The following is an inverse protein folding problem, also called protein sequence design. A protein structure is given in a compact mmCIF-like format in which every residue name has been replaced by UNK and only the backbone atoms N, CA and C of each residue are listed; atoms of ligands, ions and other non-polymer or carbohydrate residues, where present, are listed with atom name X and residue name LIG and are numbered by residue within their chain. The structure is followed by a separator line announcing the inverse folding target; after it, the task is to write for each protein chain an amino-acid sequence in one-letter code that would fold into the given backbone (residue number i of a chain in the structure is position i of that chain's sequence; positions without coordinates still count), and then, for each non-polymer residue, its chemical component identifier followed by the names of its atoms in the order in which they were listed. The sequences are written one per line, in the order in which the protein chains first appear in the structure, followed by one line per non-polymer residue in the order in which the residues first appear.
data_IF_206506246527
#
_entry.id   IF_206506246527
#
_cell.length_a   1.000
_cell.length_b   1.000
_cell.length_c   1.000
_cell.angle_alpha   90.00
_cell.angle_beta   90.00
_cell.angle_gamma   90.00
#
_symmetry.space_group_name_H-M   'P 1'
#
loop_
_entity.id
_entity.type
_entity.pdbx_description
1 polymer ?
#
# COMPACT_ATOMS: atom_id res chain seq x y z
N UNK A 1 13.85 22.20 20.21
CA UNK A 1 12.31 22.23 19.97
C UNK A 1 11.42 21.63 20.41
N UNK A 2 10.62 22.49 20.78
CA UNK A 2 9.78 21.60 21.77
C UNK A 2 8.93 20.42 21.67
N UNK A 3 9.04 19.46 21.88
CA UNK A 3 8.88 18.08 21.97
C UNK A 3 7.39 17.61 22.33
N UNK A 4 6.38 18.64 22.32
CA UNK A 4 4.95 18.68 22.42
C UNK A 4 4.52 20.34 22.23
N UNK A 5 3.11 19.86 21.15
CA UNK A 5 2.41 21.11 20.99
C UNK A 5 1.05 20.84 20.60
N UNK A 6 0.41 21.76 21.64
CA UNK A 6 -1.17 21.15 21.76
C UNK A 6 -1.54 22.17 20.75
N UNK A 7 -3.30 21.83 20.39
CA UNK A 7 -3.36 22.96 18.97
C UNK A 7 -2.22 23.38 17.94
N UNK A 8 -2.14 22.02 17.45
CA UNK A 8 -1.19 21.65 15.88
C UNK A 8 -1.65 22.78 15.02
N UNK A 9 -0.99 23.81 14.74
CA UNK A 9 -1.72 24.20 13.15
C UNK A 9 -0.79 24.07 12.22
N UNK A 10 -0.70 22.75 11.35
CA UNK A 10 0.27 22.18 10.60
C UNK A 10 0.35 22.86 8.85
N UNK A 11 1.64 23.22 8.91
CA UNK A 11 2.53 23.96 7.80
C UNK A 11 3.23 22.58 6.86
N UNK A 12 2.37 22.00 5.33
CA UNK A 12 2.91 21.52 4.67
C UNK A 12 3.98 22.03 3.38
N UNK A 13 4.56 21.66 3.53
CA UNK A 13 5.76 22.22 2.61
C UNK A 13 6.56 21.50 1.67
N UNK A 14 6.45 21.67 0.62
CA UNK A 14 7.21 21.01 -0.47
C UNK A 14 8.59 20.64 -1.73
N UNK A 15 9.28 22.16 -0.68
CA UNK A 15 10.05 22.65 -0.72
C UNK A 15 11.30 23.05 -0.32
N UNK A 16 12.59 23.88 -0.52
CA UNK A 16 13.95 23.33 -0.07
C UNK A 16 13.87 24.94 0.94
N UNK A 17 14.01 24.65 2.18
CA UNK A 17 13.92 26.05 3.34
C UNK A 17 15.67 25.79 3.46
N UNK A 18 16.65 25.91 2.58
CA UNK A 18 18.00 25.52 2.78
C UNK A 18 18.23 27.21 2.27
N UNK A 19 19.78 27.47 2.40
CA UNK A 19 20.26 28.73 1.58
C UNK A 19 19.81 28.66 0.37
N UNK A 20 19.48 29.91 -0.41
CA UNK A 20 19.38 29.87 -1.67
C UNK A 20 20.04 29.71 -2.40
N UNK A 21 20.37 29.07 -3.27
CA UNK A 21 21.84 29.12 -3.90
C UNK A 21 21.09 29.40 -5.73
N UNK A 22 22.34 29.95 -6.37
CA UNK A 22 22.07 30.25 -7.48
C UNK A 22 21.98 28.87 -8.42
N UNK A 23 21.49 28.86 -9.24
CA UNK A 23 21.30 27.74 -10.10
C UNK A 23 22.49 27.42 -10.73
N UNK A 24 22.29 25.93 -10.95
CA UNK A 24 23.68 25.63 -12.10
C UNK A 24 24.40 26.08 -13.31
N UNK A 25 25.71 26.97 -13.08
CA UNK A 25 25.58 27.65 -14.35
C UNK A 25 25.79 28.83 -14.15
N UNK A 26 24.89 29.38 -13.20
CA UNK A 26 25.16 30.93 -13.17
C UNK A 26 26.55 31.74 -12.17
N UNK A 27 27.42 32.32 -12.62
CA UNK A 27 28.45 32.78 -12.03
C UNK A 27 28.40 34.00 -12.02
N UNK A 28 28.35 34.41 -10.63
CA UNK A 28 28.34 36.08 -10.01
C UNK A 28 29.79 36.45 -9.69
N UNK A 29 30.39 37.13 -10.66
CA UNK A 29 31.48 38.32 -10.57
C UNK A 29 31.69 39.10 -9.69
N UNK A 30 32.29 38.69 -8.52
CA UNK A 30 32.38 40.00 -7.44
C UNK A 30 33.80 40.39 -7.05
N UNK A 31 33.70 41.88 -7.78
CA UNK A 31 35.08 42.29 -7.40
C UNK A 31 35.25 43.11 -6.38
N UNK A 32 34.66 43.42 -5.70
CA UNK A 32 34.39 43.98 -4.04
C UNK A 32 33.97 43.22 -3.30
N UNK A 33 34.99 42.90 -2.00
CA UNK A 33 34.56 41.84 -0.65
C UNK A 33 33.56 42.30 -0.37
N UNK A 34 32.89 43.51 0.36
CA UNK A 34 31.86 43.72 0.93
C UNK A 34 30.75 43.87 0.01
N UNK A 35 30.83 43.78 -1.26
CA UNK A 35 29.46 42.98 -2.10
C UNK A 35 29.20 41.48 -1.83
N UNK A 36 29.99 40.41 -1.44
CA UNK A 36 30.35 39.35 -1.19
C UNK A 36 29.69 39.18 0.28
N UNK A 37 29.86 40.07 0.81
CA UNK A 37 29.03 39.97 2.39
C UNK A 37 27.82 39.80 2.08
N UNK A 38 27.37 40.68 1.27
CA UNK A 38 25.86 41.45 1.12
C UNK A 38 25.02 40.37 0.93
N UNK A 39 25.78 39.68 -0.55
CA UNK A 39 25.35 38.85 -1.55
C UNK A 39 24.82 37.37 -0.52
N UNK A 40 25.90 36.68 0.35
CA UNK A 40 25.64 36.19 1.57
C UNK A 40 24.40 36.32 2.74
N UNK A 41 24.21 37.74 3.10
CA UNK A 41 23.38 38.18 3.94
C UNK A 41 22.20 38.03 3.39
N UNK A 42 22.01 38.46 1.66
CA UNK A 42 20.85 37.97 1.48
C UNK A 42 20.20 36.62 0.79
N UNK A 43 21.20 35.56 0.70
CA UNK A 43 21.01 34.07 0.24
C UNK A 43 20.50 34.04 2.04
N UNK A 44 20.36 34.43 2.95
CA UNK A 44 19.95 33.81 4.30
C UNK A 44 18.64 34.47 4.36
N UNK A 45 18.65 36.04 3.92
CA UNK A 45 17.77 36.69 4.49
C UNK A 45 16.41 35.90 3.85
N UNK A 46 16.21 35.56 2.14
CA UNK A 46 15.34 35.26 1.51
C UNK A 46 14.55 33.83 2.24
N UNK A 47 15.55 33.12 2.28
CA UNK A 47 15.01 31.50 3.42
C UNK A 47 14.24 32.34 4.59
N UNK A 48 14.94 33.46 5.14
CA UNK A 48 14.56 33.83 6.40
C UNK A 48 12.73 34.57 6.80
N UNK A 49 12.60 35.22 4.89
CA UNK A 49 11.47 36.03 5.15
C UNK A 49 10.19 35.04 4.73
N UNK A 50 10.99 33.45 4.08
CA UNK A 50 9.46 32.32 4.03
C UNK A 50 9.28 32.07 5.05
N UNK A 51 10.52 31.43 6.10
CA UNK A 51 10.35 30.96 7.57
C UNK A 51 9.11 32.26 8.10
N UNK A 52 9.41 33.61 7.95
CA UNK A 52 8.51 34.25 8.59
C UNK A 52 7.38 34.23 8.43
N UNK A 53 7.15 34.40 7.24
CA UNK A 53 5.52 34.50 6.49
C UNK A 53 4.99 32.89 6.80
N UNK A 54 5.83 31.73 6.92
CA UNK A 54 5.10 30.63 7.48
C UNK A 54 4.46 30.84 9.23
N UNK A 55 5.41 31.33 9.71
CA UNK A 55 4.87 31.77 10.96
C UNK A 55 4.34 32.64 11.06
N UNK A 56 4.27 33.54 10.68
CA UNK A 56 2.90 34.59 10.69
C UNK A 56 1.77 34.27 10.32
N UNK A 57 1.72 32.94 9.31
CA UNK A 57 0.53 32.48 9.20
C UNK A 57 0.33 31.82 9.95
N UNK A 58 0.39 31.79 11.13
CA UNK A 58 0.30 31.02 12.42
C UNK A 58 0.89 29.43 12.41
N UNK A 59 1.52 29.35 11.92
CA UNK A 59 2.06 27.45 12.04
C UNK A 59 2.65 27.31 13.10
N UNK A 60 2.42 26.28 14.03
CA UNK A 60 3.11 25.89 14.92
C UNK A 60 4.17 24.41 14.85
N UNK A 61 3.40 23.82 13.46
CA UNK A 61 4.32 23.00 13.28
C UNK A 61 4.42 22.71 11.69
N UNK A 62 6.04 22.66 11.48
CA UNK A 62 6.36 22.78 10.06
C UNK A 62 6.62 21.20 9.57
N UNK A 63 5.56 20.81 8.29
CA UNK A 63 6.24 19.19 8.06
C UNK A 63 6.81 19.79 6.30
N UNK A 64 7.92 19.41 6.35
CA UNK A 64 8.93 19.65 5.30
C UNK A 64 9.07 18.14 4.56
N UNK A 65 9.13 17.89 2.96
CA UNK A 65 9.11 16.79 2.21
C UNK A 65 11.13 17.14 1.95
N UNK A 66 11.33 18.53 1.48
CA UNK A 66 12.67 18.38 1.50
C UNK A 66 13.85 18.66 2.73
N UNK A 67 14.96 19.22 2.23
CA UNK A 67 15.79 19.72 3.70
C UNK A 67 15.23 21.53 4.15
N UNK A 68 15.30 21.27 5.49
CA UNK A 68 15.55 22.40 6.24
C UNK A 68 16.91 22.86 6.87
N UNK A 69 17.81 23.84 6.42
CA UNK A 69 19.10 23.87 6.65
C UNK A 69 18.74 24.40 8.55
N UNK A 70 20.32 24.21 9.11
CA UNK A 70 20.26 24.78 10.64
C UNK A 70 19.75 25.78 11.38
N UNK A 71 20.30 26.83 10.03
CA UNK A 71 19.64 28.32 10.29
C UNK A 71 18.40 28.54 10.68
N UNK A 72 17.43 27.64 9.48
CA UNK A 72 16.57 27.78 9.54
C UNK A 72 15.39 27.47 10.92
N UNK A 73 15.97 25.73 10.83
CA UNK A 73 15.64 25.21 12.14
C UNK A 73 15.91 26.38 13.40
N UNK A 74 16.36 26.35 13.52
CA UNK A 74 17.00 27.95 14.82
C UNK A 74 15.73 28.87 14.91
N UNK A 75 15.54 29.29 13.43
CA UNK A 75 14.41 30.15 13.77
C UNK A 75 13.28 29.91 13.86
N UNK A 76 12.81 28.38 13.42
CA UNK A 76 11.40 27.64 14.02
C UNK A 76 11.71 27.41 15.48
N UNK A 77 13.16 26.91 15.74
CA UNK A 77 12.67 27.15 17.80
C UNK A 77 12.71 28.21 18.28
N UNK A 78 13.43 29.16 17.80
CA UNK A 78 13.12 30.40 18.58
C UNK A 78 11.54 31.31 18.65
N UNK A 79 11.04 30.84 17.71
CA UNK A 79 9.15 31.04 17.57
C UNK A 79 8.67 30.04 18.30
N UNK A 80 9.18 28.75 18.95
CA UNK A 80 9.06 27.57 19.71
C UNK A 80 8.20 26.68 18.78
N UNK A 81 8.21 26.54 17.46
CA UNK A 81 7.41 25.83 16.50
C UNK A 81 8.83 24.62 15.99
N UNK A 82 7.75 23.53 16.16
CA UNK A 82 8.49 21.94 15.49
C UNK A 82 8.67 21.63 13.84
N UNK A 83 9.71 21.75 13.82
CA UNK A 83 10.11 21.59 12.20
C UNK A 83 10.76 20.43 12.20
N UNK A 84 9.99 19.51 11.32
CA UNK A 84 10.55 18.33 10.88
C UNK A 84 10.50 18.23 9.16
N UNK A 85 12.17 18.01 8.85
CA UNK A 85 12.21 17.61 7.79
C UNK A 85 12.64 16.41 6.82
N UNK A 86 12.52 16.30 5.63
CA UNK A 86 12.57 15.03 5.03
C UNK A 86 11.37 14.10 5.26
N UNK A 87 10.60 14.67 5.61
CA UNK A 87 9.36 13.85 5.51
C UNK A 87 8.79 13.29 4.33
N UNK A 88 8.48 12.16 4.47
CA UNK A 88 8.01 11.22 3.20
C UNK A 88 6.46 11.60 2.16
N UNK A 89 6.63 12.13 1.42
CA UNK A 89 5.66 12.77 0.44
C UNK A 89 4.83 12.02 0.72
N UNK A 90 4.34 10.75 0.70
CA UNK A 90 2.93 9.87 1.19
C UNK A 90 2.78 10.04 2.42
N UNK A 91 3.31 9.98 3.50
CA UNK A 91 2.89 10.76 4.97
C UNK A 91 2.56 12.10 4.75
N UNK A 92 3.32 12.85 4.28
CA UNK A 92 3.10 14.30 3.98
C UNK A 92 1.54 14.51 3.41
N UNK A 93 0.89 13.12 2.45
CA UNK A 93 -0.28 13.77 2.17
C UNK A 93 -1.43 13.26 2.81
N UNK A 94 -1.07 12.08 3.26
CA UNK A 94 -2.28 11.53 4.48
C UNK A 94 -2.39 12.40 5.51
N UNK A 95 -1.11 12.92 6.12
CA UNK A 95 -1.64 13.82 7.48
C UNK A 95 -2.03 15.07 6.81
N UNK A 96 -2.17 15.65 5.38
CA UNK A 96 -2.79 17.10 4.95
C UNK A 96 -4.11 16.36 4.71
N UNK A 97 -4.19 15.49 4.44
CA UNK A 97 -6.02 14.82 3.74
C UNK A 97 -6.25 14.77 5.51
N UNK A 98 -5.66 14.46 6.62
CA UNK A 98 -6.42 13.94 7.64
C UNK A 98 -6.60 14.81 8.61
N UNK A 99 -5.59 16.43 8.21
CA UNK A 99 -5.67 18.06 9.25
C UNK A 99 -6.62 18.55 8.14
N UNK A 100 -7.21 18.29 6.76
CA UNK A 100 -7.70 19.46 5.82
C UNK A 100 -6.37 20.42 5.50
N UNK A 101 -4.99 20.34 5.71
CA UNK A 101 -4.54 21.40 5.42
C UNK A 101 -4.18 20.73 3.64
N UNK A 102 -3.54 22.03 3.17
CA UNK A 102 -2.48 22.01 1.78
C UNK A 102 -1.18 21.71 1.86
N UNK A 103 -0.77 21.00 0.92
CA UNK A 103 0.49 20.73 0.42
C UNK A 103 0.82 22.20 -0.53
N UNK A 104 1.85 23.49 0.05
CA UNK A 104 2.44 24.19 -0.78
C UNK A 104 3.42 23.98 -1.69
N UNK A 105 3.34 23.33 -2.78
CA UNK A 105 4.79 23.40 -3.47
C UNK A 105 5.82 24.66 -3.93
N UNK A 106 5.17 25.91 -4.06
CA UNK A 106 5.79 26.93 -3.78
C UNK A 106 5.35 27.97 -3.28
N UNK A 107 5.98 28.99 -2.39
CA UNK A 107 5.19 30.12 -1.76
C UNK A 107 4.74 31.53 -2.92
N UNK A 108 5.66 31.60 -4.39
CA UNK A 108 5.20 32.73 -5.33
C UNK A 108 3.81 32.27 -6.54
N UNK A 109 3.32 33.10 -6.46
CA UNK A 109 2.35 33.28 -7.32
C UNK A 109 2.60 33.89 -8.07
N UNK A 110 1.64 34.27 -9.17
CA UNK A 110 2.03 34.18 -11.12
C UNK A 110 2.78 35.82 -11.40
N UNK A 111 2.23 36.58 -9.78
CA UNK A 111 3.10 38.01 -10.26
C UNK A 111 4.32 38.01 -9.33
N UNK A 112 5.18 36.64 -8.53
CA UNK A 112 6.21 36.88 -8.22
C UNK A 112 6.63 36.63 -6.75
N UNK A 113 5.77 37.69 -6.42
CA UNK A 113 5.04 37.81 -4.86
C UNK A 113 5.00 36.32 -4.29
N UNK A 114 5.76 36.01 -2.51
CA UNK A 114 5.64 35.14 -2.03
C UNK A 114 4.64 34.93 -0.79
N UNK A 115 3.67 34.26 -1.07
CA UNK A 115 2.45 34.50 0.07
C UNK A 115 2.12 33.38 0.13
N UNK A 116 1.89 33.08 2.18
CA UNK A 116 1.33 31.55 2.89
C UNK A 116 0.33 32.04 3.60
N UNK A 117 -1.12 31.42 3.08
CA UNK A 117 -2.20 31.65 3.49
C UNK A 117 -2.58 31.03 4.98
N UNK A 118 -3.01 31.45 5.86
CA UNK A 118 -3.50 30.60 7.20
C UNK A 118 -4.73 29.52 6.83
N UNK A 119 -5.60 29.90 5.28
CA UNK A 119 -6.22 28.62 4.67
C UNK A 119 -5.43 27.21 4.27
N UNK A 120 -4.06 27.25 4.42
CA UNK A 120 -3.28 26.17 4.17
C UNK A 120 -2.72 25.23 4.89
N UNK A 121 -3.35 25.83 6.56
CA UNK A 121 -2.84 25.21 7.63
C UNK A 121 -3.64 24.01 7.57
N UNK A 122 -3.22 22.88 8.19
CA UNK A 122 -4.15 21.91 8.60
C UNK A 122 -4.00 21.82 10.12
N UNK A 123 -5.37 21.25 10.64
CA UNK A 123 -5.13 21.18 12.07
C UNK A 123 -5.46 20.09 12.91
N UNK A 124 -4.90 19.15 14.06
CA UNK A 124 -4.87 18.77 15.10
C UNK A 124 -4.65 18.87 16.80
N UNK A 125 -5.17 18.36 17.60
CA UNK A 125 -5.28 18.44 18.81
C UNK A 125 -4.40 18.61 19.54
N UNK A 126 -3.30 17.24 19.19
CA UNK A 126 -1.78 17.16 19.66
C UNK A 126 -0.79 16.79 18.62
N UNK A 127 0.53 17.38 18.70
CA UNK A 127 1.46 16.50 18.13
C UNK A 127 2.50 16.73 19.01
N UNK A 128 3.26 15.31 19.13
CA UNK A 128 4.37 15.00 20.43
C UNK A 128 5.43 13.96 19.88
N UNK A 129 6.02 14.06 20.35
CA UNK A 129 7.57 13.23 20.37
C UNK A 129 7.35 12.10 20.89
N UNK A 130 7.22 10.59 20.79
CA UNK A 130 7.62 9.59 21.77
C UNK A 130 8.49 8.51 21.31
N UNK A 131 9.33 8.21 21.75
CA UNK A 131 10.15 7.03 21.93
C UNK A 131 9.60 5.62 21.48
N UNK A 132 9.86 4.86 20.85
CA UNK A 132 8.79 3.71 21.00
C UNK A 132 9.93 2.42 20.25
N UNK A 133 10.84 1.97 21.03
CA UNK A 133 11.91 1.14 21.01
C UNK A 133 12.75 1.27 20.95
N UNK A 134 13.83 1.63 19.86
CA UNK A 134 14.84 2.76 19.73
C UNK A 134 14.65 3.43 18.54
N UNK A 135 13.55 3.75 18.43
CA UNK A 135 13.21 5.09 17.43
C UNK A 135 12.58 5.94 17.50
N UNK A 136 12.48 7.00 17.54
CA UNK A 136 11.32 8.43 17.79
C UNK A 136 10.66 8.59 16.96
N UNK A 137 9.33 8.52 17.23
CA UNK A 137 8.05 8.98 16.43
C UNK A 137 7.38 10.03 16.57
N UNK A 138 7.08 10.89 15.76
CA UNK A 138 6.34 12.08 15.76
C UNK A 138 4.81 11.38 15.56
N UNK A 139 3.94 11.81 16.66
CA UNK A 139 2.55 11.20 16.43
C UNK A 139 2.05 12.16 16.27
N UNK A 140 0.35 12.53 15.84
CA UNK A 140 -0.62 13.26 15.39
C UNK A 140 -1.76 12.90 15.91
N UNK A 141 -2.32 13.61 17.20
CA UNK A 141 -3.46 13.11 17.60
C UNK A 141 -4.52 13.86 17.37
N UNK A 142 -6.13 13.63 17.35
CA UNK A 142 -6.84 14.53 17.42
C UNK A 142 -7.45 15.38 15.93
N UNK A 143 -7.38 14.50 15.08
CA UNK A 143 -7.40 14.83 13.59
C UNK A 143 -9.25 15.03 13.74
N UNK A 144 -9.36 15.99 12.79
CA UNK A 144 -11.09 16.20 11.81
C UNK A 144 -11.22 14.97 11.20
N UNK A 145 -10.77 14.37 10.75
CA UNK A 145 -10.99 13.31 9.31
C UNK A 145 -10.30 12.41 9.99
N UNK A 146 -10.31 10.88 10.51
CA UNK A 146 -9.95 9.82 10.97
C UNK A 146 -9.41 9.02 8.97
N UNK A 147 -8.79 9.32 8.11
CA UNK A 147 -9.22 8.98 7.13
C UNK A 147 -7.73 7.84 7.15
N UNK A 148 -7.17 8.16 8.24
CA UNK A 148 -5.77 6.84 8.16
C UNK A 148 -5.47 6.97 9.65
N UNK A 149 -4.89 5.93 9.78
CA UNK A 149 -4.60 5.52 10.59
C UNK A 149 -3.07 4.64 10.42
N UNK A 150 -2.03 4.82 11.62
CA UNK A 150 -0.95 4.15 11.56
C UNK A 150 -0.88 3.08 12.61
N UNK A 151 -0.44 1.89 11.90
CA UNK A 151 -0.96 0.57 13.04
C UNK A 151 0.87 0.24 13.95
N UNK A 152 1.30 0.62 14.82
CA UNK A 152 2.70 0.51 14.68
C UNK A 152 2.98 -1.29 15.36
N UNK A 153 3.63 -2.62 14.17
CA UNK A 153 4.12 -3.74 14.93
C UNK A 153 5.45 -3.66 15.62
N UNK A 154 5.19 -4.79 16.73
CA UNK A 154 6.33 -4.51 17.87
C UNK A 154 6.63 -6.30 17.85
N UNK A 155 7.66 -6.45 17.82
CA UNK A 155 8.05 -8.23 17.92
C UNK A 155 9.83 -7.99 18.33
N UNK A 156 10.27 -9.09 18.40
CA UNK A 156 11.62 -9.39 19.00
C UNK A 156 12.23 -9.44 18.09
N UNK A 157 11.66 -9.81 16.39
CA UNK A 157 12.48 -10.30 15.07
C UNK A 157 12.10 -9.75 14.32
N UNK A 158 12.88 -8.93 13.24
CA UNK A 158 12.53 -8.54 11.96
C UNK A 158 11.46 -9.68 10.92
N UNK A 159 12.17 -10.70 11.01
CA UNK A 159 11.33 -11.53 10.40
C UNK A 159 9.96 -12.07 10.37
N UNK A 160 9.65 -12.49 11.61
CA UNK A 160 8.15 -11.93 12.27
C UNK A 160 7.40 -10.66 11.71
N UNK A 161 8.31 -9.61 12.28
CA UNK A 161 7.13 -8.39 11.87
C UNK A 161 7.20 -8.52 10.37
N UNK A 162 7.50 -8.53 9.44
CA UNK A 162 7.92 -8.87 8.23
C UNK A 162 6.81 -9.40 7.71
N UNK A 163 6.11 -10.68 8.43
CA UNK A 163 5.54 -11.76 8.02
C UNK A 163 4.01 -11.12 8.68
N UNK A 164 4.12 -10.67 9.82
CA UNK A 164 3.00 -9.77 10.08
C UNK A 164 2.45 -8.66 9.56
N UNK A 165 3.38 -8.10 8.98
CA UNK A 165 3.05 -6.90 8.14
C UNK A 165 2.18 -7.12 6.65
N UNK A 166 2.77 -8.21 6.42
CA UNK A 166 2.34 -9.12 4.72
C UNK A 166 1.24 -9.61 5.16
N UNK A 167 0.72 -10.62 6.45
CA UNK A 167 -0.40 -11.11 6.60
C UNK A 167 -0.83 -9.79 7.03
N UNK A 168 -1.22 -8.93 7.82
CA UNK A 168 -1.95 -7.84 8.01
C UNK A 168 -2.19 -6.86 6.50
N UNK A 169 -1.31 -6.83 5.30
CA UNK A 169 -1.84 -5.91 4.29
C UNK A 169 -2.83 -6.89 3.96
N UNK A 170 -2.56 -8.29 3.37
CA UNK A 170 -3.11 -9.36 2.88
C UNK A 170 -4.81 -9.54 3.05
N UNK A 171 -4.75 -9.00 4.64
CA UNK A 171 -6.20 -9.47 5.05
C UNK A 171 -6.92 -7.77 4.62
N UNK A 172 -6.46 -7.05 5.24
CA UNK A 172 -6.73 -5.33 4.55
C UNK A 172 -7.10 -5.41 3.42
N UNK A 173 -6.29 -5.78 2.48
CA UNK A 173 -6.47 -6.31 0.65
C UNK A 173 -8.24 -7.06 0.89
N UNK A 174 -8.15 -8.01 1.16
CA UNK A 174 -9.03 -8.91 0.97
C UNK A 174 -10.72 -8.10 1.78
N UNK A 175 -10.38 -7.30 3.17
CA UNK A 175 -11.83 -6.34 3.45
C UNK A 175 -12.21 -5.27 2.62
N UNK A 176 -10.96 -4.85 1.97
CA UNK A 176 -11.16 -3.97 1.15
C UNK A 176 -11.84 -4.45 -0.21
N UNK A 177 -11.64 -5.25 -1.07
CA UNK A 177 -12.14 -6.14 -1.56
C UNK A 177 -13.59 -6.32 -1.51
N UNK A 178 -13.72 -7.13 -0.28
CA UNK A 178 -15.49 -7.28 0.03
C UNK A 178 -16.42 -5.85 0.32
N UNK A 179 -15.92 -4.92 0.67
CA UNK A 179 -16.57 -3.69 0.67
C UNK A 179 -16.99 -2.90 -0.74
N UNK A 180 -15.71 -3.51 -1.54
CA UNK A 180 -16.28 -2.75 -3.13
C UNK A 180 -17.06 -3.63 -3.68
N UNK A 181 -16.99 -5.03 -3.66
CA UNK A 181 -18.22 -6.37 -4.39
C UNK A 181 -19.11 -6.34 -3.54
N UNK A 182 -19.46 -6.39 -1.90
CA UNK A 182 -20.18 -6.64 -0.68
C UNK A 182 -20.77 -8.13 -1.46
N UNK A 183 -19.49 -8.91 -1.92
CA UNK A 183 -20.36 -10.53 -1.92
C UNK A 183 -18.69 -11.83 -1.76
N UNK A 184 -19.31 -12.37 -1.06
CA UNK A 184 -17.84 -13.78 -0.75
C UNK A 184 -18.32 -15.22 -1.02
N UNK A 185 -17.79 -15.40 -0.86
CA UNK A 185 -18.10 -16.73 -1.06
C UNK A 185 -17.02 -17.84 0.31
N UNK A 186 -17.56 -18.84 -0.17
CA UNK A 186 -16.64 -19.42 0.64
C UNK A 186 -15.33 -20.52 0.38
N UNK A 187 -14.45 -20.04 0.99
CA UNK A 187 -12.63 -20.50 0.88
C UNK A 187 -12.38 -22.17 0.87
N UNK A 188 -11.44 -22.16 0.84
CA UNK A 188 -10.99 -23.80 0.94
C UNK A 188 -11.32 -24.68 -0.04
N UNK A 189 -11.11 -23.84 -1.31
CA UNK A 189 -11.20 -24.59 -3.02
C UNK A 189 -12.23 -25.07 -3.18
N UNK A 190 -13.96 -24.27 -2.14
CA UNK A 190 -15.33 -24.87 -2.20
C UNK A 190 -15.37 -24.20 -3.55
N UNK A 191 -15.01 -22.78 -4.10
CA UNK A 191 -15.53 -22.61 -5.63
C UNK A 191 -14.76 -23.33 -6.61
N UNK A 192 -13.62 -23.76 -6.38
CA UNK A 192 -12.67 -24.34 -7.66
C UNK A 192 -13.22 -26.14 -7.85
N UNK A 193 -13.47 -26.41 -6.89
CA UNK A 193 -14.55 -27.46 -7.25
C UNK A 193 -15.68 -27.50 -7.46
N UNK A 194 -16.74 -27.03 -7.22
CA UNK A 194 -18.09 -26.41 -7.33
C UNK A 194 -18.31 -26.53 -9.12
N UNK A 195 -17.28 -24.99 -9.17
CA UNK A 195 -16.90 -24.66 -11.18
C UNK A 195 -16.63 -26.05 -12.10
N UNK A 196 -15.51 -26.93 -11.07
CA UNK A 196 -15.48 -28.31 -12.06
C UNK A 196 -15.79 -28.65 -12.26
N UNK A 197 -16.89 -29.14 -11.59
CA UNK A 197 -18.23 -30.02 -11.60
C UNK A 197 -18.87 -29.86 -12.38
N UNK A 198 -19.75 -28.43 -12.45
CA UNK A 198 -20.16 -27.37 -13.29
C UNK A 198 -19.55 -27.54 -14.60
N UNK A 199 -18.06 -27.27 -15.19
CA UNK A 199 -17.97 -27.68 -16.21
C UNK A 199 -17.77 -28.49 -16.70
N UNK A 200 -17.39 -30.00 -15.96
CA UNK A 200 -17.43 -31.44 -16.45
C UNK A 200 -18.88 -31.82 -16.90
N UNK A 201 -19.96 -31.04 -16.42
CA UNK A 201 -21.17 -31.64 -16.77
C UNK A 201 -21.75 -30.54 -18.18
N UNK A 202 -21.34 -29.21 -18.03
CA UNK A 202 -20.99 -28.70 -19.33
C UNK A 202 -20.43 -29.04 -20.38
N UNK A 203 -19.15 -29.66 -20.52
CA UNK A 203 -18.73 -29.98 -21.22
C UNK A 203 -18.71 -31.27 -21.62
N UNK A 204 -19.97 -31.99 -21.28
CA UNK A 204 -20.95 -33.21 -21.95
C UNK A 204 -21.45 -32.31 -22.77
N UNK A 205 -22.02 -31.22 -23.06
CA UNK A 205 -23.33 -30.74 -23.47
C UNK A 205 -22.51 -30.46 -25.04
N UNK A 206 -21.64 -30.24 -25.05
CA UNK A 206 -20.76 -29.72 -26.53
C UNK A 206 -20.33 -30.65 -27.33
N UNK A 207 -20.52 -30.87 -28.46
CA UNK A 207 -20.33 -31.82 -29.29
C UNK A 207 -19.06 -31.55 -30.65
N UNK A 208 -18.26 -30.52 -29.92
CA UNK A 208 -16.86 -30.11 -30.75
C UNK A 208 -15.91 -30.52 -29.65
N UNK A 209 -14.49 -29.85 -30.47
CA UNK A 209 -13.29 -30.15 -29.74
C UNK A 209 -12.97 -29.60 -28.65
N UNK A 210 -13.90 -28.27 -28.47
CA UNK A 210 -13.68 -27.46 -27.36
C UNK A 210 -14.40 -27.74 -25.89
N UNK A 211 -14.97 -29.81 -25.97
CA UNK A 211 -15.26 -30.11 -24.92
C UNK A 211 -13.79 -30.50 -24.38
N UNK A 212 -12.79 -30.99 -24.99
CA UNK A 212 -11.28 -31.39 -24.45
C UNK A 212 -11.00 -29.95 -23.77
N UNK A 213 -11.06 -28.81 -23.88
CA UNK A 213 -10.25 -27.76 -23.23
C UNK A 213 -11.00 -27.45 -22.05
N UNK A 214 -12.21 -28.03 -22.04
CA UNK A 214 -13.28 -27.19 -20.92
C UNK A 214 -12.97 -28.45 -19.84
N UNK A 215 -12.63 -29.67 -20.31
CA UNK A 215 -12.40 -30.90 -19.34
C UNK A 215 -11.09 -30.40 -18.72
N UNK A 216 -9.95 -30.17 -19.27
CA UNK A 216 -8.81 -29.63 -18.99
C UNK A 216 -8.94 -28.75 -18.19
N UNK A 217 -9.57 -27.89 -18.68
CA UNK A 217 -9.74 -26.63 -17.53
C UNK A 217 -10.26 -26.91 -16.43
N UNK A 218 -11.57 -27.73 -16.19
CA UNK A 218 -11.86 -28.44 -15.02
C UNK A 218 -11.19 -28.92 -13.99
N UNK A 219 -10.34 -29.65 -14.62
CA UNK A 219 -9.32 -30.60 -13.78
C UNK A 219 -8.41 -29.67 -13.06
N UNK A 220 -7.66 -28.64 -14.68
CA UNK A 220 -6.80 -27.36 -13.71
C UNK A 220 -7.65 -26.57 -12.42
N UNK A 221 -8.75 -26.71 -12.38
CA UNK A 221 -9.53 -25.87 -11.12
C UNK A 221 -9.09 -26.72 -9.88
N UNK A 222 -9.34 -28.29 -10.39
CA UNK A 222 -8.66 -28.99 -8.61
C UNK A 222 -7.49 -29.06 -8.39
N UNK A 223 -6.80 -28.52 -9.07
CA UNK A 223 -5.41 -28.76 -8.60
C UNK A 223 -4.77 -27.51 -7.58
N UNK A 224 -5.61 -26.50 -7.15
CA UNK A 224 -6.10 -25.73 -6.36
C UNK A 224 -5.69 -26.59 -5.01
N UNK A 225 -7.20 -26.94 -4.54
CA UNK A 225 -7.27 -27.20 -3.44
C UNK A 225 -6.78 -29.25 -2.83
N UNK A 226 -6.01 -29.71 -4.22
CA UNK A 226 -4.96 -30.03 -4.09
C UNK A 226 -3.52 -30.01 -3.65
N UNK A 227 -3.19 -28.85 -4.00
CA UNK A 227 -1.90 -28.23 -3.40
C UNK A 227 -2.02 -27.88 -2.18
N UNK A 228 -3.33 -27.20 -1.84
CA UNK A 228 -3.49 -26.77 -0.64
C UNK A 228 -3.08 -27.95 0.24
N UNK A 229 -3.98 -29.10 0.11
CA UNK A 229 -3.95 -30.11 1.15
C UNK A 229 -2.88 -31.03 0.84
N UNK A 230 -1.69 -31.13 0.00
CA UNK A 230 -0.25 -31.58 0.11
C UNK A 230 0.24 -30.83 0.49
N UNK A 231 0.33 -29.22 0.60
CA UNK A 231 1.40 -28.12 1.44
C UNK A 231 1.09 -28.42 3.02
N UNK A 232 -0.65 -28.90 3.04
CA UNK A 232 -0.78 -29.33 4.98
C UNK A 232 -0.54 -30.78 5.22
N UNK A 233 0.10 -31.22 4.24
CA UNK A 233 0.97 -32.65 4.36
C UNK A 233 -1.08 -33.69 5.45
N UNK A 234 -1.90 -33.30 4.02
CA UNK A 234 -2.61 -34.31 4.15
C UNK A 234 -2.85 -35.33 2.76
N UNK A 235 -3.94 -35.78 3.01
CA UNK A 235 -4.24 -36.84 1.66
C UNK A 235 -4.82 -36.24 0.56
N UNK A 236 -4.62 -35.53 -0.07
CA UNK A 236 -5.06 -34.97 -0.79
C UNK A 236 -5.95 -35.26 -1.73
N UNK A 237 -5.76 -37.00 -2.27
CA UNK A 237 -6.71 -37.61 -3.39
C UNK A 237 -8.20 -37.40 -2.05
N UNK A 238 -7.88 -38.29 -1.20
CA UNK A 238 -8.99 -38.66 -0.46
C UNK A 238 -9.95 -37.04 -0.20
N UNK A 239 -9.58 -36.13 0.26
CA UNK A 239 -9.89 -34.99 0.55
C UNK A 239 -10.70 -34.70 -0.55
N UNK A 240 -9.80 -34.11 -1.80
CA UNK A 240 -10.60 -34.08 -3.19
C UNK A 240 -11.59 -34.74 -3.71
N UNK A 241 -11.43 -36.06 -3.26
CA UNK A 241 -12.51 -37.29 -3.82
C UNK A 241 -14.07 -36.62 -2.65
N UNK A 242 -13.49 -36.91 -1.80
CA UNK A 242 -14.77 -36.27 -0.54
C UNK A 242 -15.48 -35.39 -0.96
N UNK A 243 -14.50 -34.10 -1.55
CA UNK A 243 -14.96 -32.61 -1.26
C UNK A 243 -16.33 -32.30 -2.89
N UNK A 244 -15.83 -33.17 -3.74
CA UNK A 244 -16.74 -33.24 -5.03
C UNK A 244 -17.77 -34.25 -4.93
N UNK A 245 -17.69 -35.29 -3.74
CA UNK A 245 -18.99 -35.92 -3.49
C UNK A 245 -20.08 -35.39 -3.07
N UNK A 246 -19.27 -34.14 -2.06
CA UNK A 246 -20.33 -32.80 -1.36
C UNK A 246 -20.48 -32.26 -2.40
N UNK A 247 -19.77 -31.51 -2.86
CA UNK A 247 -20.00 -30.57 -4.05
C UNK A 247 -21.83 -31.07 -5.28
N UNK A 248 -21.16 -32.34 -5.71
CA UNK A 248 -22.06 -32.92 -6.46
C UNK A 248 -23.56 -33.28 -5.86
N UNK A 249 -23.82 -33.81 -4.88
CA UNK A 249 -24.64 -33.95 -3.58
C UNK A 249 -25.54 -32.82 -3.68
N UNK A 250 -25.06 -31.70 -3.59
CA UNK A 250 -24.95 -30.29 -3.20
C UNK A 250 -26.07 -29.78 -5.13
N UNK A 251 -25.12 -29.85 -6.05
CA UNK A 251 -26.17 -29.95 -7.29
C UNK A 251 -27.00 -30.71 -8.02
N UNK A 252 -27.40 -31.87 -7.79
CA UNK A 252 -28.34 -32.79 -7.85
C UNK A 252 -29.04 -33.00 -7.08
N UNK A 253 -29.14 -32.03 -5.74
CA UNK A 253 -30.14 -32.73 -4.64
C UNK A 253 -31.62 -31.17 -4.77
N UNK A 254 -32.40 -31.80 -4.25
CA UNK A 254 -33.62 -30.21 -4.25
C UNK A 254 -33.57 -30.17 -3.05
N UNK A 255 -33.46 -31.06 -1.81
CA UNK A 255 -33.11 -30.64 -0.72
C UNK A 255 -32.27 -29.53 0.12
N UNK A 256 -33.08 -28.80 1.16
CA UNK A 256 -32.24 -27.81 1.37
C UNK A 256 -30.91 -28.07 2.21
N UNK A 257 -31.33 -29.45 3.13
CA UNK A 257 -29.83 -29.72 4.10
C UNK A 257 -28.58 -29.96 2.78
N UNK A 258 -28.92 -30.38 1.90
CA UNK A 258 -28.20 -31.02 0.94
C UNK A 258 -27.52 -29.44 0.00
N UNK A 259 -28.45 -28.93 -0.05
CA UNK A 259 -27.87 -27.21 -0.91
C UNK A 259 -26.77 -26.89 -0.03
N UNK A 260 -26.78 -26.76 1.60
CA UNK A 260 -25.86 -25.83 1.96
C UNK A 260 -24.73 -26.78 2.17
N UNK A 261 -24.37 -27.98 1.47
CA UNK A 261 -22.90 -28.68 1.17
C UNK A 261 -22.20 -27.96 0.09
N UNK A 262 -22.89 -26.95 -0.72
CA UNK A 262 -22.74 -26.13 -1.41
C UNK A 262 -21.35 -25.07 -1.06
N UNK A 263 -21.18 -25.17 0.20
CA UNK A 263 -20.54 -24.10 0.82
C UNK A 263 -19.19 -24.97 1.66
N UNK A 264 -19.00 -26.22 1.58
CA UNK A 264 -18.03 -27.22 1.80
C UNK A 264 -16.94 -26.89 1.35
N UNK A 265 -15.63 -26.92 2.32
CA UNK A 265 -14.64 -26.63 1.57
C UNK A 265 -13.71 -27.15 2.68
N UNK A 266 -12.50 -27.30 2.53
CA UNK A 266 -11.10 -27.99 2.94
C UNK A 266 -10.97 -27.46 4.35
N UNK A 267 -10.94 -28.11 5.30
CA UNK A 267 -10.26 -28.08 6.66
C UNK A 267 -8.91 -28.45 6.86
N UNK A 268 -7.60 -28.14 6.84
CA UNK A 268 -6.56 -28.54 6.32
C UNK A 268 -6.05 -28.60 8.12
N UNK A 269 -6.26 -28.09 8.86
CA UNK A 269 -6.00 -28.62 10.54
C UNK A 269 -6.33 -29.73 10.53
N UNK A 270 -7.61 -30.15 10.98
CA UNK A 270 -8.43 -31.27 10.76
C UNK A 270 -8.26 -32.41 9.91
N UNK A 271 -7.73 -31.90 8.72
CA UNK A 271 -7.83 -33.00 7.48
C UNK A 271 -9.17 -33.43 7.07
N UNK A 272 -10.44 -32.46 7.45
CA UNK A 272 -12.13 -32.46 6.47
C UNK A 272 -12.48 -31.54 6.07
N UNK A 273 -13.87 -32.27 5.44
CA UNK A 273 -14.28 -31.48 4.95
C UNK A 273 -15.42 -31.08 6.17
N UNK A 274 -15.45 -29.48 6.08
CA UNK A 274 -16.39 -29.08 6.62
C UNK A 274 -17.16 -27.62 6.06
N UNK A 275 -18.17 -26.90 6.71
CA UNK A 275 -18.58 -25.63 5.88
C UNK A 275 -17.74 -24.81 6.16
N UNK A 276 -17.67 -24.14 4.90
CA UNK A 276 -16.31 -23.13 5.56
C UNK A 276 -16.84 -21.56 5.43
N UNK A 277 -18.27 -21.31 5.04
CA UNK A 277 -19.25 -20.05 5.44
C UNK A 277 -19.46 -20.09 6.65
N UNK A 278 -19.91 -21.36 7.51
CA UNK A 278 -19.95 -21.63 8.90
C UNK A 278 -18.62 -21.05 9.61
N UNK A 279 -17.56 -21.35 9.25
CA UNK A 279 -15.94 -21.78 9.76
C UNK A 279 -15.67 -20.10 9.59
N UNK A 280 -16.06 -19.31 9.05
CA UNK A 280 -15.39 -18.19 9.03
C UNK A 280 -14.26 -17.99 7.64
N UNK A 281 -14.33 -18.90 7.04
CA UNK A 281 -13.55 -19.19 5.98
C UNK A 281 -14.20 -18.55 4.69
N UNK A 282 -13.99 -17.08 4.82
CA UNK A 282 -14.43 -16.21 3.28
C UNK A 282 -13.37 -16.10 2.35
N UNK A 283 -14.15 -15.83 1.01
CA UNK A 283 -13.30 -15.03 0.19
C UNK A 283 -13.86 -14.08 -0.68
N UNK A 284 -13.24 -12.71 -1.31
CA UNK A 284 -14.37 -12.19 -1.99
C UNK A 284 -14.40 -12.57 -3.31
N UNK A 285 -15.62 -12.61 -3.76
CA UNK A 285 -16.01 -13.09 -5.49
C UNK A 285 -15.06 -12.45 -6.35
N UNK A 286 -15.22 -11.08 -6.49
CA UNK A 286 -14.35 -10.24 -7.16
C UNK A 286 -12.61 -10.34 -7.31
N UNK A 287 -12.28 -11.68 -6.44
CA UNK A 287 -10.69 -11.82 -6.12
C UNK A 287 -10.42 -12.98 -7.56
N UNK A 288 -11.80 -14.50 -6.83
CA UNK A 288 -12.22 -15.18 -7.72
C UNK A 288 -12.11 -15.46 -9.23
N UNK A 289 -12.97 -14.21 -9.13
CA UNK A 289 -14.10 -13.85 -10.78
C UNK A 289 -12.26 -13.43 -11.52
N UNK A 290 -11.86 -12.32 -10.98
CA UNK A 290 -10.45 -11.93 -11.83
C UNK A 290 -9.45 -12.64 -11.92
N UNK A 291 -8.98 -14.03 -10.95
CA UNK A 291 -7.91 -14.92 -10.80
C UNK A 291 -8.16 -16.06 -12.11
N UNK A 292 -9.44 -16.42 -12.04
CA UNK A 292 -9.90 -16.95 -13.21
C UNK A 292 -9.84 -16.18 -14.51
N UNK A 293 -9.93 -15.06 -14.88
CA UNK A 293 -9.83 -14.54 -15.86
C UNK A 293 -8.23 -14.37 -16.30
N UNK A 294 -7.58 -13.95 -15.36
CA UNK A 294 -5.92 -13.57 -15.78
C UNK A 294 -5.56 -14.60 -15.56
N UNK A 295 -5.83 -15.57 -15.35
CA UNK A 295 -5.49 -16.94 -15.51
C UNK A 295 -5.43 -17.84 -16.91
N UNK A 296 -6.99 -17.43 -17.28
CA UNK A 296 -6.98 -17.57 -18.55
C UNK A 296 -6.46 -16.94 -19.67
N UNK A 297 -5.82 -15.82 -19.33
CA UNK A 297 -5.34 -14.71 -20.19
C UNK A 297 -4.08 -15.30 -20.45
N UNK A 298 -3.26 -15.44 -18.96
CA UNK A 298 -1.53 -16.26 -19.24
C UNK A 298 -2.18 -17.25 -20.42
N UNK A 299 -2.62 -18.53 -19.78
CA UNK A 299 -2.53 -19.45 -20.46
C UNK A 299 -2.99 -19.65 -21.89
N UNK A 300 -3.87 -18.43 -22.43
CA UNK A 300 -3.96 -17.98 -23.93
C UNK A 300 -2.52 -18.08 -24.57
N UNK A 301 -2.21 -16.83 -23.76
CA UNK A 301 -0.83 -16.14 -24.47
C UNK A 301 0.49 -17.15 -24.84
N UNK A 302 0.55 -18.06 -23.22
CA UNK A 302 1.44 -18.85 -23.65
C UNK A 302 1.59 -19.94 -24.44
N UNK A 303 -0.15 -20.38 -24.58
CA UNK A 303 -0.30 -21.04 -25.95
C UNK A 303 -0.26 -20.49 -27.29
N UNK A 304 0.05 -19.04 -27.09
CA UNK A 304 0.10 -18.39 -28.65
C UNK A 304 1.39 -18.52 -29.04
N UNK A 305 2.56 -18.65 -28.62
CA UNK A 305 3.79 -18.31 -28.55
C UNK A 305 4.60 -19.75 -29.24
N UNK A 306 5.15 -19.21 -30.39
CA UNK A 306 5.04 -20.34 -31.44
C UNK A 306 6.65 -20.49 -31.43
N UNK A 307 7.69 -19.06 -30.91
CA UNK A 307 8.78 -19.58 -31.02
C UNK A 307 9.76 -18.67 -29.55
N UNK A 308 11.13 -19.05 -29.10
CA UNK A 308 11.41 -18.68 -28.02
C UNK A 308 12.89 -18.05 -28.09
N UNK A 309 13.03 -16.79 -28.56
CA UNK A 309 15.00 -16.61 -28.60
C UNK A 309 15.27 -16.19 -26.84
N UNK A 310 16.73 -17.42 -26.99
CA UNK A 310 17.49 -17.07 -25.56
C UNK A 310 18.59 -16.49 -26.17
N UNK A 311 18.41 -15.48 -25.56
CA UNK A 311 20.22 -14.84 -25.54
C UNK A 311 20.89 -15.11 -24.32
N UNK A 312 22.26 -15.38 -24.46
CA UNK A 312 23.34 -15.59 -23.43
C UNK A 312 23.23 -14.30 -22.72
N UNK A 313 23.26 -14.26 -21.22
CA UNK A 313 23.91 -13.51 -20.28
C UNK A 313 25.18 -12.62 -21.04
N UNK A 314 25.07 -11.42 -21.60
CA UNK A 314 26.01 -10.46 -21.72
C UNK A 314 26.80 -10.28 -20.02
N UNK A 315 27.93 -10.93 -20.24
CA UNK A 315 29.24 -10.42 -19.62
C UNK A 315 29.06 -9.36 -19.19
N UNK A 316 29.33 -8.59 -17.77
CA UNK A 316 29.11 -7.60 -17.33
C UNK A 316 30.39 -6.94 -17.37
N UNK A 317 31.67 -5.94 -17.91
CA UNK A 317 32.70 -6.25 -17.99
C UNK A 317 32.63 -5.14 -16.80
N UNK A 318 33.37 -5.26 -16.17
CA UNK A 318 34.14 -5.25 -14.47
C UNK A 318 34.70 -4.12 -15.03
N UNK A 319 34.14 -2.63 -14.57
CA UNK A 319 34.37 -0.88 -15.19
C UNK A 319 35.62 -1.41 -14.44
N UNK A 320 35.98 -1.84 -13.30
CA UNK A 320 37.64 -1.75 -13.16
C UNK A 320 38.61 -2.38 -13.75
N UNK A 321 38.39 -2.91 -14.79
CA UNK A 321 39.44 -3.65 -15.80
C UNK A 321 40.18 -2.65 -16.72
N UNK A 322 39.85 -1.48 -16.73
CA UNK A 322 40.23 -0.05 -17.52
C UNK A 322 41.61 0.73 -16.62
#
# INVERSE_FOLDING_TARGET
MPYHMDDAKIAFVDFNLNKYRLQMGVQVLVQDPENLEKIRQREMDVTRERCKKIIEAGANVILCSRGIDDFALKYFVENNAIAIRRVNKGDLRRIAQCTGGKIVVSLADFEGEEHFEPSYLGHCAKVFEKRVGDWDYTFFEGMKATKAQTVILRGANDFFLDEIERSMHDSLCVIKRVLESNQVVAGGGAVEVALSIFLDDFARTLGSREQLAIAEFSEALQIIPKTLAINAAKDATDLIAKLRVFHNAAMKSDDEARKELKHSGLDLVNGKIRNNLKAGVLEPTISKVKSLKFATEAAITILRIDDMIKLAPKEQEDPRRR
#
